data_IF_269285466043
#
_entry.id   IF_269285466043
#
_cell.length_a   1.000
_cell.length_b   1.000
_cell.length_c   1.000
_cell.angle_alpha   90.00
_cell.angle_beta   90.00
_cell.angle_gamma   90.00
#
_symmetry.space_group_name_H-M   'P 1'
#
loop_
_entity.id
_entity.type
_entity.pdbx_description
1 polymer ?
#
# COMPACT_ATOMS: atom_id res chain seq x y z
N UNK A 1 40.04 -2.05 13.22
CA UNK A 1 39.16 -1.90 12.32
C UNK A 1 39.21 -0.07 12.28
N UNK A 2 39.29 0.54 11.56
CA UNK A 2 39.26 1.96 10.61
C UNK A 2 38.07 2.49 11.74
N UNK A 3 38.70 3.92 12.03
CA UNK A 3 37.22 4.72 12.20
C UNK A 3 36.80 5.30 11.37
N UNK A 4 37.39 5.41 10.54
CA UNK A 4 36.73 5.95 8.99
C UNK A 4 36.11 5.16 8.32
N UNK A 5 35.81 3.87 8.80
CA UNK A 5 35.36 2.51 7.75
C UNK A 5 33.75 2.72 9.06
N UNK A 6 33.77 2.80 10.01
CA UNK A 6 32.94 2.71 11.29
C UNK A 6 32.07 4.12 10.70
N UNK A 7 32.37 5.39 10.71
CA UNK A 7 31.68 6.58 10.32
C UNK A 7 30.69 6.56 8.92
N UNK A 8 32.09 5.82 8.06
CA UNK A 8 30.94 5.84 6.37
C UNK A 8 29.41 4.58 6.60
N UNK A 9 30.01 3.74 7.33
CA UNK A 9 29.02 2.51 7.48
C UNK A 9 27.63 3.53 8.47
N UNK A 10 27.90 4.14 9.55
CA UNK A 10 27.20 4.33 10.26
C UNK A 10 26.36 6.17 9.20
N UNK A 11 26.99 6.96 8.22
CA UNK A 11 26.28 7.58 7.43
C UNK A 11 25.33 6.66 6.95
N UNK A 12 25.65 5.87 5.56
CA UNK A 12 24.64 5.19 5.38
C UNK A 12 23.85 4.50 5.54
N UNK A 13 23.93 4.45 7.02
CA UNK A 13 23.09 3.75 8.08
C UNK A 13 21.78 4.70 8.09
N UNK A 14 21.90 5.71 8.32
CA UNK A 14 21.38 7.47 9.04
C UNK A 14 20.86 7.44 7.46
N UNK A 15 21.30 7.46 6.20
CA UNK A 15 20.73 8.52 5.16
C UNK A 15 19.57 6.86 4.53
N UNK A 16 19.54 6.06 4.66
CA UNK A 16 18.67 4.93 4.38
C UNK A 16 17.68 5.04 5.58
N UNK A 17 17.68 5.25 6.76
CA UNK A 17 16.93 5.53 7.66
C UNK A 17 15.75 6.80 6.96
N UNK A 18 16.31 8.00 6.49
CA UNK A 18 15.97 9.08 6.78
C UNK A 18 15.36 9.25 5.00
N UNK A 19 15.41 8.20 4.00
CA UNK A 19 14.93 8.03 3.17
C UNK A 19 13.46 6.97 2.89
N UNK A 20 13.80 5.71 4.26
CA UNK A 20 12.48 5.54 4.40
C UNK A 20 11.33 6.02 5.40
N UNK A 21 11.58 6.99 6.22
CA UNK A 21 11.02 7.76 6.80
C UNK A 21 9.87 8.57 6.12
N UNK A 22 10.75 9.76 4.84
CA UNK A 22 10.31 10.43 3.96
C UNK A 22 9.54 9.71 3.04
N UNK A 23 9.67 8.06 2.29
CA UNK A 23 8.56 7.17 1.46
C UNK A 23 7.03 7.20 2.72
N UNK A 24 7.46 6.52 3.83
CA UNK A 24 6.27 6.61 4.12
C UNK A 24 5.99 7.90 4.75
N UNK A 25 6.13 9.10 4.67
CA UNK A 25 5.60 10.26 5.56
C UNK A 25 4.58 10.55 3.67
N UNK A 26 5.61 10.57 2.43
CA UNK A 26 4.90 10.73 1.32
C UNK A 26 3.82 9.99 1.12
N UNK A 27 3.76 8.52 1.61
CA UNK A 27 2.62 7.37 0.90
C UNK A 27 1.45 7.85 1.80
N UNK A 28 1.39 8.71 2.96
CA UNK A 28 0.66 9.37 3.75
C UNK A 28 -0.11 10.56 3.36
N UNK A 29 0.64 10.93 2.83
CA UNK A 29 -0.19 12.36 2.35
C UNK A 29 -0.94 12.66 1.27
N UNK A 30 -0.45 11.37 0.11
CA UNK A 30 -0.74 10.74 -1.10
C UNK A 30 -2.18 10.26 -0.36
N UNK A 31 -2.24 9.45 0.55
CA UNK A 31 -3.91 8.76 1.29
C UNK A 31 -4.53 9.74 1.46
N UNK A 32 -4.07 10.95 2.59
CA UNK A 32 -4.67 11.74 3.27
C UNK A 32 -5.42 12.40 2.44
N UNK A 33 -4.86 12.92 1.07
CA UNK A 33 -5.53 13.91 0.02
C UNK A 33 -6.70 13.39 -0.45
N UNK A 34 -6.91 12.01 -0.16
CA UNK A 34 -8.18 11.27 -0.71
C UNK A 34 -9.45 10.93 0.26
N UNK A 35 -9.02 11.71 1.38
CA UNK A 35 -9.80 11.40 2.23
C UNK A 35 -9.69 10.13 3.47
N UNK A 36 -8.69 9.05 3.28
CA UNK A 36 -8.21 8.63 3.85
C UNK A 36 -7.68 8.75 5.58
N UNK A 37 -8.43 8.56 6.21
CA UNK A 37 -7.70 9.14 7.36
C UNK A 37 -8.12 7.59 8.73
N UNK A 38 -7.37 7.96 10.32
CA UNK A 38 -6.17 8.20 10.43
C UNK A 38 -5.24 6.85 10.69
N UNK A 39 -5.92 5.97 9.77
CA UNK A 39 -5.43 4.27 10.28
C UNK A 39 -4.39 3.82 8.95
N UNK A 40 -3.62 4.38 8.57
CA UNK A 40 -2.94 4.05 7.77
C UNK A 40 -1.48 3.82 8.52
N UNK A 41 -0.75 2.63 8.21
CA UNK A 41 0.34 2.18 8.73
C UNK A 41 1.20 1.97 7.59
N UNK A 42 2.31 2.60 7.63
CA UNK A 42 3.18 2.65 6.50
C UNK A 42 4.60 2.64 7.06
N UNK A 43 5.19 1.47 6.63
CA UNK A 43 6.54 0.63 6.82
C UNK A 43 7.41 0.69 5.79
N UNK A 44 8.72 0.94 5.35
CA UNK A 44 9.48 0.33 4.75
C UNK A 44 10.66 -0.67 5.03
N UNK A 45 9.83 -2.24 5.08
CA UNK A 45 11.26 -2.81 5.12
C UNK A 45 11.75 -3.51 3.67
N UNK A 46 12.93 -3.68 3.72
CA UNK A 46 13.65 -4.09 2.50
C UNK A 46 13.74 -3.58 1.60
N UNK A 47 13.45 -2.25 1.50
CA UNK A 47 13.40 -1.69 -0.11
C UNK A 47 12.00 -1.88 -0.52
N UNK A 48 11.50 -2.13 0.23
CA UNK A 48 9.79 -2.19 0.03
C UNK A 48 8.58 -1.26 0.59
N UNK A 49 7.98 -0.20 -0.02
CA UNK A 49 7.31 0.06 1.02
C UNK A 49 5.99 -0.80 1.36
N UNK A 50 5.54 -0.49 2.48
CA UNK A 50 4.17 -1.47 2.64
C UNK A 50 3.62 -0.78 3.64
N UNK A 51 1.85 -0.63 2.54
CA UNK A 51 1.05 0.76 3.53
C UNK A 51 -0.15 -0.55 3.63
N UNK A 52 -0.81 -0.20 4.99
CA UNK A 52 -1.95 -0.90 5.39
C UNK A 52 -3.11 0.13 5.88
N UNK A 53 -4.04 -0.45 5.17
CA UNK A 53 -5.22 1.08 5.63
C UNK A 53 -6.30 0.34 5.46
N UNK A 54 -7.03 0.57 6.66
CA UNK A 54 -8.66 0.80 7.04
C UNK A 54 -9.76 0.73 5.30
N UNK A 55 -10.83 -0.33 5.54
CA UNK A 55 -11.53 -0.32 4.31
C UNK A 55 -13.06 0.20 4.83
N UNK A 56 -12.76 -0.38 6.02
CA UNK A 56 -14.38 -0.08 6.84
C UNK A 56 -15.08 1.82 6.58
N UNK A 57 -14.50 2.40 6.55
CA UNK A 57 -15.52 3.73 5.70
C UNK A 57 -16.05 3.28 4.45
N UNK A 58 -15.43 2.82 3.65
CA UNK A 58 -15.88 2.63 1.92
C UNK A 58 -17.23 1.28 1.96
N UNK A 59 -17.14 0.27 3.49
CA UNK A 59 -18.29 -0.63 3.79
C UNK A 59 -19.28 -0.35 4.24
N UNK A 60 -19.34 1.04 5.22
CA UNK A 60 -19.88 2.07 5.58
C UNK A 60 -21.18 2.90 4.41
N UNK A 61 -20.18 3.44 3.80
CA UNK A 61 -20.64 4.18 2.53
C UNK A 61 -20.81 3.08 1.43
N UNK A 62 -21.14 1.94 1.46
CA UNK A 62 -21.81 0.94 0.78
C UNK A 62 -20.87 1.17 -1.02
N UNK A 63 -19.55 1.71 -0.78
CA UNK A 63 -18.86 2.09 -1.79
C UNK A 63 -18.43 0.75 -2.44
N UNK A 64 -17.82 0.89 -3.80
CA UNK A 64 -17.18 -0.60 -4.37
C UNK A 64 -15.52 -0.49 -3.73
N UNK A 65 -15.76 -1.58 -3.30
CA UNK A 65 -14.46 -1.49 -2.48
C UNK A 65 -13.23 -1.92 -3.40
N UNK A 66 -13.09 -2.87 -4.45
CA UNK A 66 -12.18 -3.34 -5.79
C UNK A 66 -11.23 -2.12 -6.36
N UNK A 67 -13.13 -0.80 -6.38
CA UNK A 67 -12.62 0.43 -7.32
C UNK A 67 -12.20 1.60 -6.24
N UNK A 68 -12.58 1.30 -5.29
CA UNK A 68 -11.55 2.72 -4.21
C UNK A 68 -10.54 1.85 -3.75
N UNK A 69 -9.98 1.00 -3.45
CA UNK A 69 -8.81 0.09 -3.34
C UNK A 69 -7.98 0.09 -4.69
N UNK A 70 -8.43 0.22 -5.63
CA UNK A 70 -7.72 0.11 -7.01
C UNK A 70 -7.22 1.99 -7.35
N UNK A 71 -7.84 2.63 -6.83
CA UNK A 71 -7.61 4.11 -7.15
C UNK A 71 -6.73 4.31 -6.22
N UNK A 72 -6.62 3.89 -4.96
CA UNK A 72 -5.24 4.43 -4.33
C UNK A 72 -4.09 3.72 -4.81
N UNK A 73 -4.31 2.71 -4.93
CA UNK A 73 -3.16 1.96 -6.07
C UNK A 73 -2.38 2.57 -6.62
N UNK A 74 -3.55 2.81 -7.98
CA UNK A 74 -2.87 4.03 -9.08
C UNK A 74 -2.31 5.00 -8.52
N UNK A 75 -2.84 5.53 -7.82
CA UNK A 75 -2.11 7.14 -7.32
C UNK A 75 -1.13 6.98 -6.14
N UNK A 76 -0.72 5.54 -5.28
CA UNK A 76 0.50 5.45 -4.72
C UNK A 76 1.73 4.92 -5.34
N UNK A 77 1.28 4.20 -5.88
CA UNK A 77 2.74 2.79 -5.95
C UNK A 77 2.84 3.79 -7.17
N UNK A 78 3.16 4.28 -8.53
CA UNK A 78 3.68 5.22 -9.58
C UNK A 78 4.30 6.14 -8.69
N UNK A 79 3.27 7.37 -8.18
CA UNK A 79 4.28 8.18 -7.44
C UNK A 79 5.23 8.17 -6.69
N UNK A 80 5.42 6.93 -5.58
CA UNK A 80 5.99 6.09 -4.97
C UNK A 80 7.61 5.63 -5.47
N UNK A 81 7.34 4.59 -6.15
CA UNK A 81 8.47 4.42 -7.59
C UNK A 81 8.91 5.46 -8.43
N UNK A 82 8.36 6.21 -8.56
CA UNK A 82 9.06 7.36 -9.33
C UNK A 82 9.83 8.61 -7.66
N UNK A 83 9.27 8.42 -7.36
CA UNK A 83 10.03 9.63 -6.36
C UNK A 83 11.21 8.97 -5.62
N UNK A 84 10.86 7.87 -5.56
CA UNK A 84 12.33 6.97 -4.63
C UNK A 84 12.88 5.86 -5.17
N UNK A 85 13.87 6.53 -5.75
CA UNK A 85 14.59 5.59 -6.95
C UNK A 85 15.26 3.87 -5.98
N UNK A 86 15.43 4.11 -4.76
CA UNK A 86 16.02 2.89 -3.85
C UNK A 86 14.09 2.05 -3.60
N UNK A 87 12.99 2.49 -3.71
CA UNK A 87 12.68 1.22 -3.35
C UNK A 87 12.21 0.05 -4.59
N UNK A 88 12.36 -0.81 -4.40
CA UNK A 88 12.60 -2.55 -5.15
C UNK A 88 10.59 -2.40 -5.62
N UNK A 89 9.95 -2.37 -4.47
CA UNK A 89 8.45 -2.64 -4.47
C UNK A 89 7.89 -1.72 -4.04
N UNK A 90 5.98 -1.96 -4.24
CA UNK A 90 5.58 -0.98 -3.02
C UNK A 90 4.21 -2.64 -3.08
N UNK A 91 3.73 -2.80 -1.63
CA UNK A 91 2.95 -3.19 -0.95
C UNK A 91 1.85 -2.44 -0.43
N UNK A 92 0.28 -2.16 -0.82
CA UNK A 92 -0.82 -2.06 -0.12
C UNK A 92 -1.40 -3.14 0.38
N UNK A 93 -2.32 -3.47 1.58
CA UNK A 93 -2.84 -4.26 1.66
C UNK A 93 -4.06 -3.00 2.42
N UNK A 94 -5.40 -4.31 2.31
CA UNK A 94 -6.53 -3.35 2.89
C UNK A 94 -6.90 -3.96 3.84
N UNK A 95 -7.30 -3.87 5.11
CA UNK A 95 -8.22 -4.34 6.06
C UNK A 95 -9.62 -3.90 6.29
N UNK A 96 -10.24 -4.91 6.81
CA UNK A 96 -11.59 -5.00 7.32
C UNK A 96 -11.62 -5.37 8.37
N UNK A 97 -12.73 -5.21 9.34
CA UNK A 97 -13.26 -5.26 10.07
C UNK A 97 -14.21 -6.69 10.31
N UNK A 98 -14.15 -7.98 10.42
CA UNK A 98 -15.19 -8.98 10.45
C UNK A 98 -16.10 -9.06 12.05
N UNK A 99 -16.87 -9.51 11.94
CA UNK A 99 -17.83 -9.85 13.03
C UNK A 99 -17.82 -11.62 12.58
N UNK A 100 -17.57 -12.26 14.15
CA UNK A 100 -17.60 -13.67 14.39
C UNK A 100 -19.22 -14.11 14.26
N UNK A 101 -19.76 -15.25 14.70
CA UNK A 101 -21.10 -15.63 14.97
C UNK A 101 -21.47 -14.95 16.22
N UNK A 102 -20.50 -14.80 17.00
CA UNK A 102 -20.51 -14.61 18.41
C UNK A 102 -20.81 -13.12 18.41
N UNK A 103 -20.41 -12.13 17.43
CA UNK A 103 -20.30 -10.69 17.37
C UNK A 103 -19.17 -10.11 18.20
N UNK A 104 -18.14 -10.69 18.00
CA UNK A 104 -16.53 -10.49 18.68
C UNK A 104 -15.89 -10.24 16.63
N UNK A 105 -15.32 -8.69 16.98
CA UNK A 105 -14.79 -8.10 16.45
C UNK A 105 -13.36 -8.95 15.74
N UNK A 106 -12.59 -9.03 15.02
CA UNK A 106 -11.05 -9.25 13.97
C UNK A 106 -11.22 -8.85 12.89
N UNK A 107 -10.06 -7.79 12.85
CA UNK A 107 -9.47 -7.35 11.70
C UNK A 107 -9.05 -8.62 10.33
N UNK A 108 -9.53 -8.65 9.52
CA UNK A 108 -8.94 -9.08 8.21
C UNK A 108 -8.30 -8.58 7.06
N UNK A 109 -7.58 -9.51 6.53
CA UNK A 109 -6.65 -9.00 5.34
C UNK A 109 -8.28 -8.74 3.51
N UNK A 110 -8.87 -8.25 3.72
CA UNK A 110 -9.72 -8.00 2.17
C UNK A 110 -8.63 -8.34 0.89
N UNK A 111 -7.91 -7.28 1.01
CA UNK A 111 -7.02 -7.33 -0.33
C UNK A 111 -5.36 -7.35 -0.25
N UNK A 112 -4.58 -7.73 -0.63
CA UNK A 112 -3.41 -7.37 -0.77
C UNK A 112 -2.97 -7.48 -1.90
N UNK A 113 -2.31 -6.18 -2.49
CA UNK A 113 -1.26 -6.41 -3.99
C UNK A 113 0.07 -5.69 -3.57
N UNK A 114 1.13 -6.54 -4.29
CA UNK A 114 2.58 -5.97 -4.45
C UNK A 114 2.76 -5.39 -5.73
N UNK A 115 3.33 -4.35 -6.14
CA UNK A 115 4.20 -4.28 -7.46
C UNK A 115 5.53 -4.30 -7.33
N UNK A 116 6.57 -4.53 -8.42
CA UNK A 116 7.58 -4.73 -8.50
C UNK A 116 8.25 -3.39 -9.51
N UNK A 117 8.67 -3.06 -8.88
CA UNK A 117 9.16 -1.49 -10.22
C UNK A 117 9.66 -2.52 -11.55
N UNK A 118 10.12 -3.00 -11.58
CA UNK A 118 10.51 -3.64 -13.01
C UNK A 118 9.09 -3.60 -13.93
N UNK A 119 8.06 -3.86 -13.17
CA UNK A 119 7.36 -4.87 -13.90
C UNK A 119 5.93 -3.52 -13.94
N UNK A 120 6.25 -2.64 -13.18
CA UNK A 120 5.32 -1.07 -12.86
C UNK A 120 5.52 -0.49 -13.53
N UNK A 121 6.79 -0.20 -14.54
CA UNK A 121 7.23 0.38 -15.34
C UNK A 121 6.34 0.28 -16.20
N UNK A 122 6.08 -0.95 -17.38
CA UNK A 122 5.19 -1.38 -18.48
C UNK A 122 3.69 -1.11 -18.04
N UNK A 123 3.43 -0.30 -17.04
CA UNK A 123 1.83 -0.38 -16.66
C UNK A 123 1.71 1.22 -16.86
N UNK A 124 0.42 1.52 -17.80
CA UNK A 124 -0.03 2.83 -18.24
C UNK A 124 -1.16 2.96 -17.53
N UNK A 125 -0.21 3.61 -15.76
CA UNK A 125 -1.21 3.69 -15.09
C UNK A 125 -2.52 5.03 -15.26
N UNK A 126 -2.64 6.05 -16.47
CA UNK A 126 -3.26 6.98 -16.80
C UNK A 126 -4.64 6.30 -17.00
N UNK A 127 -4.67 5.52 -17.66
CA UNK A 127 -5.41 4.54 -18.44
C UNK A 127 -6.57 3.26 -17.70
N UNK A 128 -5.34 2.33 -17.05
CA UNK A 128 -5.90 1.26 -16.12
C UNK A 128 -7.50 1.92 -15.24
N UNK A 129 -7.88 1.30 -15.33
CA UNK A 129 -9.76 1.07 -14.90
C UNK A 129 -9.15 0.81 -13.35
N UNK A 130 -9.34 1.21 -12.21
CA UNK A 130 -9.33 1.02 -10.77
C UNK A 130 -9.90 0.09 -10.79
N UNK A 131 -10.93 -0.97 -11.01
CA UNK A 131 -11.35 -2.10 -10.93
C UNK A 131 -10.41 -3.05 -10.83
N UNK A 132 -9.48 -3.23 -12.63
CA UNK A 132 -8.30 -4.12 -12.95
C UNK A 132 -7.18 -3.69 -12.22
N UNK A 133 -7.18 -3.22 -11.84
CA UNK A 133 -5.91 -2.55 -11.15
C UNK A 133 -4.69 -4.00 -9.80
N UNK A 134 -5.97 -4.75 -9.25
CA UNK A 134 -5.82 -5.95 -8.35
C UNK A 134 -5.24 -6.99 -9.16
N UNK A 135 -5.77 -6.83 -10.14
CA UNK A 135 -5.57 -8.21 -11.45
C UNK A 135 -4.43 -7.96 -12.16
N UNK A 136 -3.78 -6.99 -12.20
CA UNK A 136 -2.55 -6.90 -12.83
C UNK A 136 -1.35 -6.92 -12.06
N UNK A 137 -1.63 -6.65 -10.76
CA UNK A 137 -0.54 -6.79 -9.71
C UNK A 137 0.11 -8.08 -9.86
N UNK A 138 1.47 -7.52 -9.16
CA UNK A 138 2.71 -8.98 -9.75
C UNK A 138 2.44 -10.12 -8.46
N UNK A 139 1.81 -9.72 -7.42
CA UNK A 139 1.23 -10.41 -6.05
C UNK A 139 -0.08 -10.20 -5.71
N UNK A 140 -0.86 -11.25 -5.42
CA UNK A 140 -2.12 -10.49 -4.75
C UNK A 140 -2.94 -11.50 -4.00
N UNK A 141 -3.60 -11.28 -3.08
CA UNK A 141 -4.46 -12.30 -2.21
C UNK A 141 -5.57 -11.35 -2.21
N UNK A 142 -6.70 -11.78 -2.22
CA UNK A 142 -8.24 -11.07 -2.72
C UNK A 142 -8.80 -12.14 -1.50
N UNK A 143 -9.49 -11.93 -0.39
CA UNK A 143 -10.17 -12.21 0.61
C UNK A 143 -11.83 -12.40 -0.58
N UNK A 144 -12.78 -14.03 -0.61
CA UNK A 144 -13.91 -13.92 -1.04
C UNK A 144 -15.08 -12.67 -0.36
N UNK A 145 -14.32 -12.01 0.49
CA UNK A 145 -15.23 -11.47 1.35
C UNK A 145 -15.05 -10.21 0.52
N UNK A 146 -14.73 -9.86 -0.61
CA UNK A 146 -13.85 -8.56 -1.48
C UNK A 146 -15.53 -8.83 -2.63
N UNK A 147 -15.03 -10.10 -2.99
CA UNK A 147 -15.87 -10.30 -4.18
C UNK A 147 -17.76 -10.54 -4.03
N UNK A 148 -17.82 -10.47 -2.75
CA UNK A 148 -19.52 -10.41 -2.26
C UNK A 148 -19.95 -9.30 -2.26
N UNK A 149 -19.08 -8.35 -2.09
CA UNK A 149 -19.69 -6.90 -1.87
C UNK A 149 -20.17 -5.67 -3.35
N UNK A 150 -20.08 -6.72 -4.29
CA UNK A 150 -20.55 -6.22 -6.02
C UNK A 150 -22.06 -6.82 -6.28
N UNK A 151 -22.54 -8.10 -5.45
CA UNK A 151 -23.78 -8.53 -5.75
C UNK A 151 -24.84 -7.89 -4.77
N UNK A 152 -25.24 -6.71 -4.62
CA UNK A 152 -26.49 -6.05 -4.22
C UNK A 152 -27.61 -4.80 -4.46
#
# INVERSE_FOLDING_TARGET
>A
MNLAIALILALLLSASAIAAETAAMFAKSVITERGLHPWTIVTVPDECLVVELRLDPFVAEQRDLKSEFGAIVRSVVPAALAKFPKLRSVQLTGLVTAHDKRGNEREVKAVMVKFYRANSASIKWDTVNPADIIDIADKKTVSPMLATTVAR
#
